data_IF_563979030495
#
_entry.id   IF_563979030495
#
_cell.length_a   1.000
_cell.length_b   1.000
_cell.length_c   1.000
_cell.angle_alpha   90.00
_cell.angle_beta   90.00
_cell.angle_gamma   90.00
#
_symmetry.space_group_name_H-M   'P 1'
#
loop_
_entity.id
_entity.type
_entity.pdbx_description
1 polymer ?
#
# COMPACT_ATOMS: atom_id res chain seq x y z
N UNK A 1 -4.36 -0.75 -8.84
CA UNK A 1 -5.30 -0.70 -8.17
C UNK A 1 -6.75 -1.83 -8.06
N UNK A 2 -7.05 -2.61 -7.40
CA UNK A 2 -8.10 -3.58 -7.68
C UNK A 2 -9.41 -3.08 -7.88
N UNK A 3 -9.97 -3.43 -9.09
CA UNK A 3 -11.27 -3.10 -9.86
C UNK A 3 -12.22 -3.56 -8.46
N UNK A 4 -11.85 -4.23 -7.72
CA UNK A 4 -13.12 -4.82 -6.38
C UNK A 4 -12.44 -4.78 -5.49
N UNK A 5 -12.66 -2.62 -5.28
CA UNK A 5 -12.86 -3.06 -3.98
C UNK A 5 -14.12 -3.24 -3.07
N UNK A 6 -13.88 -4.21 -2.15
CA UNK A 6 -15.07 -4.75 -1.41
C UNK A 6 -15.11 -4.19 -0.20
N UNK A 7 -16.39 -3.38 -0.05
CA UNK A 7 -16.91 -1.90 0.46
C UNK A 7 -17.09 -2.10 1.92
N UNK A 8 -17.57 -3.53 2.06
CA UNK A 8 -17.77 -3.92 3.14
C UNK A 8 -16.91 -4.19 4.45
N UNK A 9 -15.63 -4.32 4.03
CA UNK A 9 -14.46 -4.60 4.89
C UNK A 9 -13.49 -3.50 5.09
N UNK A 10 -13.89 -2.51 5.54
CA UNK A 10 -13.17 -1.71 6.45
C UNK A 10 -12.63 -2.30 7.92
N UNK A 11 -11.10 -2.00 7.77
CA UNK A 11 -10.90 -2.34 9.27
C UNK A 11 -11.24 -2.06 10.51
N UNK A 12 -10.68 -2.64 11.39
CA UNK A 12 -10.91 -1.89 12.50
C UNK A 12 -10.04 -0.43 12.79
N UNK A 13 -9.29 0.29 12.25
CA UNK A 13 -8.49 1.01 12.05
C UNK A 13 -8.79 1.96 11.31
N UNK A 14 -9.88 1.33 10.26
CA UNK A 14 -10.75 2.84 9.22
C UNK A 14 -9.84 2.05 7.90
N UNK A 15 -8.89 1.99 7.83
CA UNK A 15 -8.62 0.85 6.59
C UNK A 15 -9.01 0.37 5.62
N UNK A 16 -8.77 0.47 3.99
CA UNK A 16 -9.08 -0.40 3.63
C UNK A 16 -8.34 -1.87 3.08
N UNK A 17 -9.65 -2.77 3.67
CA UNK A 17 -8.96 -4.23 3.65
C UNK A 17 -9.05 -5.07 1.92
N UNK A 18 -10.18 -4.09 1.01
CA UNK A 18 -9.93 -4.76 -0.19
C UNK A 18 -10.34 -5.78 -0.43
N UNK A 19 -11.37 -6.53 0.51
CA UNK A 19 -11.64 -7.86 0.54
C UNK A 19 -11.01 -8.91 1.65
N UNK A 20 -9.60 -8.39 1.65
CA UNK A 20 -8.90 -9.43 2.81
C UNK A 20 -8.96 -9.56 3.64
N UNK A 21 -9.52 -10.57 4.50
CA UNK A 21 -9.24 -10.53 5.86
C UNK A 21 -7.96 -10.28 6.50
N UNK A 22 -8.42 -9.27 7.74
CA UNK A 22 -7.33 -8.69 8.60
C UNK A 22 -6.68 -9.97 9.33
N UNK A 23 -7.53 -11.14 9.62
CA UNK A 23 -6.90 -12.19 10.45
C UNK A 23 -6.79 -13.06 9.84
N UNK A 24 -6.86 -14.23 10.75
CA UNK A 24 -6.12 -15.91 10.24
C UNK A 24 -7.63 -16.28 10.17
N UNK A 25 -7.54 -16.88 8.80
CA UNK A 25 -8.72 -17.91 8.51
C UNK A 25 -8.89 -19.51 8.46
N UNK A 26 -9.34 -19.71 9.52
CA UNK A 26 -9.71 -20.99 10.03
C UNK A 26 -9.50 -22.04 8.96
N UNK A 27 -10.23 -21.70 8.27
CA UNK A 27 -10.39 -23.47 7.13
C UNK A 27 -10.46 -21.85 5.63
N UNK A 28 -9.41 -21.37 4.84
CA UNK A 28 -9.48 -20.77 4.13
C UNK A 28 -9.76 -21.89 2.22
N UNK A 29 -9.94 -23.34 2.85
CA UNK A 29 -9.88 -23.97 1.69
C UNK A 29 -11.19 -24.16 1.24
N UNK A 30 -11.97 -23.97 2.77
CA UNK A 30 -13.64 -23.89 2.94
C UNK A 30 -14.39 -22.77 2.34
N UNK A 31 -13.52 -21.61 1.94
CA UNK A 31 -14.08 -20.38 1.08
C UNK A 31 -14.30 -20.96 -0.02
N UNK A 32 -15.33 -20.09 -0.72
CA UNK A 32 -15.81 -19.94 -2.18
C UNK A 32 -14.18 -19.57 -3.23
N UNK A 33 -14.54 -20.23 -4.34
CA UNK A 33 -13.24 -20.17 -4.98
C UNK A 33 -12.80 -18.87 -5.37
N UNK A 34 -14.11 -17.64 -5.96
CA UNK A 34 -14.10 -16.77 -6.63
C UNK A 34 -13.06 -15.49 -4.65
N UNK A 35 -13.93 -16.07 -3.59
CA UNK A 35 -13.11 -15.27 -2.82
C UNK A 35 -12.03 -15.95 -2.01
N UNK A 36 -11.16 -17.32 -2.36
CA UNK A 36 -10.12 -17.33 -2.34
C UNK A 36 -9.26 -16.55 -3.22
N UNK A 37 -9.23 -16.70 -4.47
CA UNK A 37 -8.57 -16.09 -5.90
C UNK A 37 -8.89 -14.28 -5.34
N UNK A 38 -10.09 -13.26 -4.73
CA UNK A 38 -10.07 -12.44 -4.17
C UNK A 38 -8.77 -12.29 -3.00
N UNK A 39 -9.11 -13.15 -1.66
CA UNK A 39 -8.17 -12.69 -0.85
C UNK A 39 -6.81 -13.26 -1.43
N UNK A 40 -5.93 -13.79 -2.42
CA UNK A 40 -5.01 -14.35 -2.86
C UNK A 40 -4.63 -13.06 -4.04
N UNK A 41 -5.26 -12.38 -4.86
CA UNK A 41 -4.96 -11.27 -5.28
C UNK A 41 -4.78 -9.72 -4.87
N UNK A 42 -5.31 -9.70 -3.41
CA UNK A 42 -5.25 -8.58 -2.63
C UNK A 42 -3.64 -8.68 -1.88
N UNK A 43 -2.51 -7.74 -1.90
CA UNK A 43 -1.63 -7.06 -1.33
C UNK A 43 -1.41 -6.14 -0.27
N UNK A 44 -0.83 -6.86 0.46
CA UNK A 44 -0.88 -5.40 1.55
C UNK A 44 0.79 -4.34 1.02
N UNK A 45 0.26 -3.42 0.58
CA UNK A 45 1.48 -2.87 -0.03
C UNK A 45 1.64 -1.36 0.82
N UNK A 46 2.99 -0.96 1.21
CA UNK A 46 3.78 0.09 2.23
C UNK A 46 3.78 0.78 1.59
N UNK A 47 3.73 2.22 1.67
CA UNK A 47 4.12 3.37 0.52
C UNK A 47 5.24 4.23 1.67
N UNK A 48 6.19 4.20 0.87
CA UNK A 48 7.28 5.01 1.39
C UNK A 48 7.83 5.57 0.68
N UNK A 49 7.71 7.54 1.32
CA UNK A 49 8.04 8.94 0.78
C UNK A 49 8.94 9.59 1.34
N UNK A 50 10.26 10.58 0.71
CA UNK A 50 11.09 10.89 1.41
C UNK A 50 11.83 11.20 0.41
N UNK A 51 13.36 11.72 1.21
CA UNK A 51 14.41 12.27 0.35
C UNK A 51 15.50 10.88 0.25
N UNK A 52 15.75 11.19 -1.11
CA UNK A 52 16.74 9.90 -1.04
C UNK A 52 17.91 10.53 -1.79
N UNK A 53 19.25 10.61 -0.80
CA UNK A 53 20.62 10.70 -1.25
C UNK A 53 21.07 9.45 -1.83
N UNK A 54 21.45 9.41 -2.75
CA UNK A 54 22.53 8.70 -3.24
C UNK A 54 24.52 8.41 -2.70
N UNK A 55 24.75 7.48 -2.16
CA UNK A 55 26.12 7.41 -2.24
C UNK A 55 26.67 6.63 -3.04
N UNK A 56 28.01 7.65 -3.38
CA UNK A 56 28.77 7.42 -4.53
C UNK A 56 27.80 6.68 -6.14
N UNK A 57 27.01 7.36 -6.30
CA UNK A 57 26.74 7.10 -7.64
C UNK A 57 27.36 7.03 -9.00
N UNK A 58 27.46 6.13 -9.89
CA UNK A 58 27.96 6.30 -11.22
C UNK A 58 26.60 6.08 -12.33
N UNK A 59 27.36 6.71 -13.23
CA UNK A 59 26.34 6.60 -14.58
C UNK A 59 26.33 5.36 -15.44
N UNK A 60 26.00 5.02 -16.38
CA UNK A 60 25.89 3.75 -17.04
C UNK A 60 27.41 3.12 -17.73
N UNK A 61 28.21 4.31 -18.11
CA UNK A 61 29.83 4.19 -18.14
C UNK A 61 30.75 3.84 -17.02
N UNK A 62 30.12 4.02 -15.77
CA UNK A 62 30.98 3.50 -14.26
C UNK A 62 31.83 4.68 -13.81
N UNK A 63 31.19 6.13 -14.54
CA UNK A 63 31.68 7.30 -14.17
C UNK A 63 31.28 7.75 -13.03
N UNK A 64 31.96 8.52 -11.83
CA UNK A 64 31.26 9.43 -10.73
C UNK A 64 30.23 10.57 -11.16
N UNK A 65 29.34 10.42 -10.65
CA UNK A 65 28.28 11.26 -11.12
C UNK A 65 28.17 12.10 -9.81
N UNK A 66 27.68 12.98 -9.53
CA UNK A 66 27.04 14.18 -8.33
C UNK A 66 25.28 13.80 -8.85
N UNK A 67 24.92 13.66 -7.68
CA UNK A 67 23.15 13.70 -7.78
C UNK A 67 22.76 14.25 -6.17
N UNK A 68 22.17 15.57 -6.70
CA UNK A 68 21.36 15.50 -5.75
C UNK A 68 20.01 15.34 -4.92
N UNK A 69 19.96 15.29 -3.78
CA UNK A 69 18.84 14.65 -2.47
C UNK A 69 17.65 14.79 -3.42
N UNK A 70 16.65 13.69 -3.75
CA UNK A 70 15.34 13.56 -5.14
C UNK A 70 14.74 13.26 -3.77
N UNK A 71 13.46 13.34 -4.17
CA UNK A 71 12.23 12.88 -3.93
C UNK A 71 11.38 11.79 -4.20
N UNK A 72 11.21 10.84 -3.03
CA UNK A 72 10.69 9.83 -4.02
C UNK A 72 9.74 8.84 -3.14
N UNK A 73 9.15 8.00 -3.91
CA UNK A 73 8.16 7.05 -3.57
C UNK A 73 8.66 6.04 -3.88
N UNK A 74 8.33 4.69 -2.96
CA UNK A 74 8.44 3.57 -2.97
C UNK A 74 6.87 2.68 -2.58
N UNK A 75 6.93 1.78 -3.09
CA UNK A 75 5.43 0.90 -2.99
C UNK A 75 6.63 -0.54 -2.61
N UNK A 76 6.49 -0.60 -1.61
CA UNK A 76 6.97 -1.62 -1.02
C UNK A 76 5.88 -3.11 -0.76
N UNK A 77 5.89 -3.80 -2.23
CA UNK A 77 4.94 -5.38 -2.31
C UNK A 77 5.68 -6.05 -1.76
N UNK A 78 6.73 -6.80 -1.69
CA UNK A 78 7.64 -7.44 -1.13
C UNK A 78 7.15 -8.19 0.34
N UNK A 79 7.15 -9.30 0.78
CA UNK A 79 6.65 -9.52 2.24
C UNK A 79 7.55 -9.16 3.12
N UNK A 80 9.30 -9.71 2.73
CA UNK A 80 10.32 -9.68 3.61
C UNK A 80 10.99 -8.15 3.46
N UNK A 81 10.62 -6.94 2.34
CA UNK A 81 11.55 -5.72 2.67
C UNK A 81 9.86 -5.10 2.92
N UNK A 82 8.65 -5.34 2.97
CA UNK A 82 7.49 -4.76 4.17
C UNK A 82 7.69 -5.05 5.25
N UNK A 83 8.37 -6.06 5.99
CA UNK A 83 8.55 -6.98 7.32
C UNK A 83 10.12 -5.76 7.97
N UNK A 84 11.35 -5.81 6.74
CA UNK A 84 12.29 -5.23 7.52
C UNK A 84 12.22 -3.50 7.52
N UNK A 85 11.29 -2.82 6.12
CA UNK A 85 11.68 -1.38 6.32
C UNK A 85 10.20 -0.73 7.56
N UNK A 86 9.52 -2.03 7.50
CA UNK A 86 8.64 -1.83 8.86
C UNK A 86 9.26 -1.71 10.52
N UNK A 87 10.18 -2.43 10.47
CA UNK A 87 10.98 -2.62 11.65
C UNK A 87 11.36 -0.91 12.01
N UNK A 88 11.98 -0.58 10.75
CA UNK A 88 12.35 0.65 11.30
C UNK A 88 11.52 1.33 11.40
N UNK A 89 10.57 1.87 10.79
CA UNK A 89 8.95 2.35 11.52
C UNK A 89 8.93 2.44 12.83
N UNK A 90 8.51 1.19 13.11
CA UNK A 90 7.91 0.45 14.38
C UNK A 90 8.96 0.61 15.67
N UNK A 91 10.39 0.96 15.97
CA UNK A 91 11.89 1.31 16.72
C UNK A 91 11.59 3.05 16.78
N UNK A 92 11.57 3.52 15.62
CA UNK A 92 11.08 5.16 15.32
C UNK A 92 9.95 5.76 16.93
N UNK A 93 8.94 4.91 16.01
CA UNK A 93 7.94 4.82 16.83
C UNK A 93 7.47 4.53 18.61
N UNK A 94 8.22 3.32 18.62
CA UNK A 94 8.30 2.98 20.20
C UNK A 94 9.30 3.74 20.88
N UNK A 95 10.12 4.75 20.02
CA UNK A 95 10.57 5.51 20.96
C UNK A 95 10.44 7.14 20.57
N UNK A 96 9.20 6.99 20.34
CA UNK A 96 8.68 8.55 20.21
C UNK A 96 9.43 9.54 19.33
N UNK A 97 9.46 8.90 18.39
CA UNK A 97 11.08 10.00 17.27
C UNK A 97 10.36 10.15 16.42
N UNK A 98 10.42 11.00 15.38
CA UNK A 98 9.93 11.50 14.04
C UNK A 98 11.03 10.68 13.00
N UNK A 99 10.02 10.54 11.88
CA UNK A 99 10.74 8.90 10.82
C UNK A 99 11.55 10.90 10.30
N UNK A 100 11.36 11.61 9.82
CA UNK A 100 11.83 12.63 9.55
C UNK A 100 13.20 13.79 9.74
N UNK A 101 13.29 12.63 11.11
CA UNK A 101 14.38 13.50 11.87
C UNK A 101 15.36 12.30 11.87
N UNK A 102 15.23 10.89 11.31
CA UNK A 102 16.22 10.03 10.95
C UNK A 102 16.80 9.83 9.62
N UNK A 103 17.88 9.25 9.21
CA UNK A 103 18.36 8.64 8.17
C UNK A 103 17.69 7.06 8.17
N UNK A 104 17.77 6.18 6.91
CA UNK A 104 17.31 5.17 6.83
C UNK A 104 18.36 4.71 6.02
N UNK A 105 19.92 4.05 5.73
CA UNK A 105 20.44 3.76 5.27
C UNK A 105 19.87 2.38 4.32
N UNK A 106 19.61 2.61 2.87
CA UNK A 106 18.89 1.36 2.24
C UNK A 106 20.47 0.67 1.94
N UNK A 107 20.59 -0.78 2.01
CA UNK A 107 21.66 -1.82 1.66
C UNK A 107 20.99 -2.88 0.64
N UNK A 108 21.77 -3.66 0.01
CA UNK A 108 20.56 -4.92 -0.33
C UNK A 108 21.33 -6.16 0.56
N UNK A 109 20.62 -7.27 0.77
CA UNK A 109 21.01 -8.10 1.05
C UNK A 109 20.72 -9.78 -0.10
N UNK A 110 21.82 -10.33 -0.46
CA UNK A 110 21.75 -11.39 -1.57
C UNK A 110 21.03 -12.04 -1.02
N UNK A 111 20.10 -12.90 -1.50
CA UNK A 111 19.18 -13.94 -0.98
C UNK A 111 19.06 -15.59 -2.29
N UNK A 112 18.94 -16.50 -1.81
CA UNK A 112 19.03 -17.85 -2.67
C UNK A 112 17.78 -18.50 -2.67
N UNK A 113 17.36 -18.30 -3.62
CA UNK A 113 15.78 -19.65 -3.73
C UNK A 113 16.34 -21.05 -3.56
N UNK A 114 15.72 -21.96 -2.90
CA UNK A 114 16.21 -23.81 -3.34
C UNK A 114 16.21 -24.01 -4.18
N UNK A 115 15.81 -23.39 -5.39
CA UNK A 115 16.61 -23.24 -6.64
C UNK A 115 17.26 -23.05 -6.93
N UNK A 116 18.30 -22.25 -6.50
CA UNK A 116 19.55 -21.79 -6.86
C UNK A 116 19.48 -20.04 -7.28
N UNK A 117 18.44 -20.09 -7.62
CA UNK A 117 18.15 -18.27 -8.24
C UNK A 117 18.67 -17.72 -7.05
N UNK A 118 19.24 -16.34 -7.39
CA UNK A 118 19.82 -15.21 -6.59
C UNK A 118 18.71 -14.34 -6.86
N UNK A 119 18.39 -13.48 -5.65
CA UNK A 119 17.66 -12.41 -5.61
C UNK A 119 17.91 -11.54 -3.87
N UNK A 120 17.93 -10.27 -4.40
CA UNK A 120 18.44 -9.16 -3.23
C UNK A 120 17.11 -8.76 -3.04
N UNK A 121 17.53 -8.93 -1.51
CA UNK A 121 16.00 -7.67 -0.55
C UNK A 121 17.03 -6.81 -0.05
N UNK A 122 16.23 -5.26 0.57
CA UNK A 122 16.67 -4.23 0.83
C UNK A 122 16.88 -4.48 2.54
N UNK A 123 17.94 -4.38 2.57
CA UNK A 123 18.03 -4.11 3.95
C UNK A 123 18.40 -2.91 4.86
N UNK A 124 17.33 -2.39 5.26
CA UNK A 124 17.18 -1.11 5.67
C UNK A 124 18.08 -1.09 7.07
N UNK A 125 18.67 -0.17 7.31
CA UNK A 125 19.31 0.39 8.54
C UNK A 125 19.19 1.48 9.43
N UNK A 126 18.67 1.55 10.07
CA UNK A 126 17.93 2.67 11.34
C UNK A 126 19.43 3.62 12.13
N UNK A 127 19.83 4.49 12.28
CA UNK A 127 20.54 4.72 13.39
C UNK A 127 19.70 5.54 14.23
N UNK A 128 19.42 5.41 15.39
CA UNK A 128 18.78 6.25 16.40
C UNK A 128 19.82 7.44 17.38
N UNK A 129 21.39 7.43 17.12
CA UNK A 129 22.01 7.85 17.67
C UNK A 129 22.05 9.48 17.09
N UNK A 130 22.11 9.44 16.10
CA UNK A 130 22.04 10.35 15.51
C UNK A 130 20.60 11.39 15.08
N UNK A 131 20.49 12.24 15.19
CA UNK A 131 19.24 12.94 14.08
C UNK A 131 19.61 14.51 13.03
N UNK A 132 18.49 14.22 11.79
CA UNK A 132 18.51 15.20 11.18
C UNK A 132 18.12 16.66 11.50
N UNK A 133 18.98 17.52 11.91
CA UNK A 133 18.27 19.05 11.56
C UNK A 133 17.45 19.36 10.15
N UNK A 134 15.90 19.60 10.56
CA UNK A 134 15.12 19.56 9.51
C UNK A 134 15.11 21.52 9.61
N UNK A 135 15.25 21.73 8.02
CA UNK A 135 15.42 22.87 7.54
C UNK A 135 13.87 23.74 7.12
N UNK A 136 14.08 24.49 6.37
CA UNK A 136 12.80 25.28 5.87
C UNK A 136 12.59 25.01 4.58
N UNK A 137 13.44 24.82 4.06
CA UNK A 137 13.74 23.59 2.36
C UNK A 137 12.54 22.20 2.70
N UNK A 138 13.35 21.52 3.61
CA UNK A 138 12.88 20.00 4.25
C UNK A 138 11.64 20.08 4.66
N UNK A 139 11.19 21.35 5.66
CA UNK A 139 9.71 21.62 5.78
C UNK A 139 8.48 21.47 4.73
N UNK A 140 8.87 22.74 3.92
CA UNK A 140 8.41 23.00 2.66
C UNK A 140 8.28 21.52 1.52
N UNK A 141 9.12 20.54 1.58
CA UNK A 141 9.00 19.68 0.74
C UNK A 141 8.19 18.47 1.50
N UNK A 142 8.83 18.16 2.79
CA UNK A 142 7.52 17.30 3.40
C UNK A 142 6.25 18.13 3.62
N UNK A 143 5.62 19.27 3.99
CA UNK A 143 4.52 19.75 3.77
C UNK A 143 3.97 19.52 2.23
N UNK A 144 4.66 19.05 0.89
CA UNK A 144 3.89 19.26 -0.18
C UNK A 144 3.59 17.45 -0.32
N UNK A 145 4.59 16.79 0.46
CA UNK A 145 4.46 15.13 0.50
C UNK A 145 3.17 15.34 1.19
N UNK A 146 2.99 15.83 2.67
CA UNK A 146 1.69 15.50 3.34
C UNK A 146 0.46 15.84 2.47
N UNK A 147 0.29 17.03 1.37
CA UNK A 147 -0.73 17.25 0.42
C UNK A 147 -0.56 16.42 -0.16
N UNK A 148 0.06 15.65 -1.18
CA UNK A 148 0.36 14.70 -2.23
C UNK A 148 -0.64 13.66 -1.51
N UNK A 149 0.14 13.17 0.05
CA UNK A 149 -0.54 12.12 0.52
C UNK A 149 -1.78 11.97 0.91
N UNK A 150 -2.32 13.26 1.41
CA UNK A 150 -3.95 13.87 1.12
C UNK A 150 -4.60 13.38 0.02
N UNK A 151 -4.38 14.31 -0.99
CA UNK A 151 -4.81 14.18 -2.17
C UNK A 151 -5.35 13.18 -2.79
N UNK A 152 -4.05 11.72 -2.46
CA UNK A 152 -3.66 10.84 -3.00
C UNK A 152 -5.11 9.79 -1.89
N UNK A 153 -5.08 9.93 -0.49
CA UNK A 153 -6.11 9.35 -0.09
C UNK A 153 -7.39 10.22 -0.61
N UNK A 154 -7.93 11.13 -0.63
CA UNK A 154 -8.91 12.01 -0.89
C UNK A 154 -9.56 11.08 -2.58
N UNK A 155 -8.30 11.36 -3.07
CA UNK A 155 -8.59 10.26 -4.59
C UNK A 155 -9.27 8.62 -4.32
N UNK A 156 -8.61 8.43 -3.39
CA UNK A 156 -9.35 6.74 -3.30
C UNK A 156 -10.26 6.44 -2.41
N UNK A 157 -10.52 7.57 -1.60
CA UNK A 157 -11.92 7.38 -0.94
C UNK A 157 -13.11 7.57 -2.26
N UNK A 158 -12.96 8.68 -2.69
CA UNK A 158 -13.92 9.28 -3.74
C UNK A 158 -13.93 8.17 -4.63
N UNK A 159 -13.06 7.58 -5.25
CA UNK A 159 -12.73 5.89 -6.05
C UNK A 159 -13.86 5.07 -5.14
N UNK A 160 -13.91 4.90 -3.83
CA UNK A 160 -14.71 3.90 -2.99
C UNK A 160 -16.24 4.23 -3.09
N UNK A 161 -16.33 5.40 -2.78
CA UNK A 161 -17.61 6.07 -2.66
C UNK A 161 -18.33 5.46 -4.29
N UNK A 162 -17.82 6.65 -5.17
CA UNK A 162 -18.00 6.05 -6.20
C UNK A 162 -18.37 4.45 -6.74
N UNK A 163 -17.67 3.64 -6.56
CA UNK A 163 -18.28 2.12 -6.66
C UNK A 163 -19.34 1.45 -5.68
N UNK A 164 -19.48 2.27 -4.61
CA UNK A 164 -20.28 2.10 -3.79
C UNK A 164 -21.74 2.53 -4.53
N UNK A 165 -21.94 3.61 -5.05
CA UNK A 165 -23.27 4.39 -5.65
C UNK A 165 -23.94 3.19 -6.61
N UNK A 166 -22.52 2.90 -6.97
CA UNK A 166 -22.81 1.81 -8.71
C UNK A 166 -23.35 0.90 -8.17
N UNK A 167 -22.46 0.27 -7.53
CA UNK A 167 -23.24 -0.96 -6.57
C UNK A 167 -24.48 -0.94 -6.24
N UNK A 168 -25.24 -0.23 -5.28
CA UNK A 168 -26.09 0.12 -4.68
C UNK A 168 -27.16 0.83 -5.60
N UNK A 169 -26.74 0.78 -7.22
CA UNK A 169 -27.64 1.55 -8.31
C UNK A 169 -27.85 0.36 -9.02
N UNK A 170 -26.93 -1.37 -9.18
CA UNK A 170 -27.25 -2.13 -9.79
C UNK A 170 -28.17 -2.79 -8.69
N UNK A 171 -27.76 -3.09 -7.58
CA UNK A 171 -28.70 -3.99 -6.95
C UNK A 171 -30.02 -3.37 -6.87
N UNK A 172 -30.75 -2.12 -6.73
CA UNK A 172 -31.60 -1.58 -6.99
C UNK A 172 -32.75 -2.20 -8.43
N UNK A 173 -31.48 -1.62 -9.40
CA UNK A 173 -32.20 -2.13 -10.72
C UNK A 173 -32.36 -3.60 -11.17
N UNK A 174 -31.75 -4.16 -10.72
CA UNK A 174 -32.18 -5.70 -10.22
C UNK A 174 -33.04 -6.47 -9.29
N UNK A 175 -33.44 -6.14 -8.34
CA UNK A 175 -34.23 -5.38 -7.77
C UNK A 175 -35.70 -5.53 -8.55
N UNK A 176 -35.77 -4.40 -9.04
CA UNK A 176 -36.76 -3.66 -9.79
C UNK A 176 -37.06 -4.77 -10.75
N UNK A 177 -36.35 -4.88 -11.31
CA UNK A 177 -36.18 -6.11 -12.69
C UNK A 177 -37.06 -7.06 -12.27
N UNK A 178 -36.44 -8.01 -11.18
CA UNK A 178 -37.11 -9.11 -10.31
C UNK A 178 -39.15 -8.47 -10.28
N UNK A 179 -39.40 -7.83 -9.82
CA UNK A 179 -40.57 -7.24 -9.35
C UNK A 179 -41.44 -6.88 -10.85
N UNK A 180 -40.89 -6.51 -11.91
CA UNK A 180 -41.79 -6.59 -12.95
C UNK A 180 -41.62 -7.68 -14.20
N UNK A 181 -40.71 -8.42 -13.88
CA UNK A 181 -40.64 -9.71 -14.31
C UNK A 181 -41.94 -10.82 -13.40
N UNK A 182 -42.59 -10.58 -12.62
CA UNK A 182 -43.11 -11.12 -11.18
C UNK A 182 -44.87 -10.81 -12.00
N UNK A 183 -44.99 -9.60 -12.56
CA UNK A 183 -46.18 -8.99 -12.69
C UNK A 183 -46.40 -9.36 -14.18
N UNK A 184 -45.39 -9.75 -14.68
CA UNK A 184 -46.09 -9.96 -16.12
C UNK A 184 -46.30 -11.52 -16.48
N UNK A 185 -46.08 -12.09 -15.25
CA UNK A 185 -46.61 -14.01 -15.57
C UNK A 185 -48.00 -13.80 -15.05
N UNK A 186 -48.54 -12.68 -13.81
CA UNK A 186 -50.09 -13.27 -13.51
C UNK A 186 -50.92 -12.44 -14.33
N UNK A 187 -50.65 -11.84 -15.31
CA UNK A 187 -51.96 -11.22 -16.61
C UNK A 187 -52.12 -12.12 -17.30
N UNK A 188 -51.89 -13.19 -17.63
CA UNK A 188 -51.82 -14.13 -18.44
C UNK A 188 -52.24 -16.10 -18.14
N UNK A 189 -52.87 -15.70 -16.98
CA UNK A 189 -53.65 -16.65 -16.69
C UNK A 189 -55.20 -16.65 -16.81
#
# INVERSE_FOLDING_TARGET
>A
MSDNLNMDLKDSDGGFNCGKPSGWIEDFKALPEDQQQLIRSCKRVRVVFGLITMIDPVNSAGESVDVLPTAFIWEVENRDAFKSIGKCFNDLARQKRLPVQHEIALGTEENKLASGAVFYLPSPTLDLSSTIEVGDEDQTMFSNLCLWIKNYNDYILNQWDENVRKKESADLAETVNEFIDIDTEEVIS
#
